data_IF_184120233922
#
_entry.id   IF_184120233922
#
_cell.length_a   1.000
_cell.length_b   1.000
_cell.length_c   1.000
_cell.angle_alpha   90.00
_cell.angle_beta   90.00
_cell.angle_gamma   90.00
#
_symmetry.space_group_name_H-M   'P 1'
#
loop_
_entity.id
_entity.type
_entity.pdbx_description
1 polymer ?
#
# COMPACT_ATOMS: atom_id res chain seq x y z
N UNK A 1 0.10 -5.64 -18.72
CA UNK A 1 0.87 -5.14 -19.90
C UNK A 1 2.35 -4.27 -18.64
N UNK A 2 2.04 -4.13 -17.55
CA UNK A 2 3.21 -3.59 -16.47
C UNK A 2 4.50 -4.29 -16.60
N UNK A 3 4.10 -5.81 -15.68
CA UNK A 3 5.21 -6.34 -15.63
C UNK A 3 5.82 -6.83 -16.82
N UNK A 4 5.31 -6.85 -18.17
CA UNK A 4 6.06 -7.11 -19.54
C UNK A 4 7.20 -5.93 -19.70
N UNK A 5 6.56 -4.74 -19.32
CA UNK A 5 7.74 -4.07 -19.56
C UNK A 5 8.97 -4.13 -18.92
N UNK A 6 8.57 -4.54 -17.46
CA UNK A 6 9.48 -4.31 -16.42
C UNK A 6 10.63 -5.07 -16.67
N UNK A 7 9.67 -6.47 -17.46
CA UNK A 7 10.77 -7.70 -17.95
C UNK A 7 11.50 -7.34 -19.12
N UNK A 8 10.94 -6.71 -19.89
CA UNK A 8 11.53 -6.34 -21.32
C UNK A 8 12.62 -5.36 -20.64
N UNK A 9 12.78 -4.13 -20.47
CA UNK A 9 13.75 -2.97 -20.08
C UNK A 9 14.72 -4.27 -18.93
N UNK A 10 14.53 -5.05 -18.16
CA UNK A 10 15.80 -5.92 -17.21
C UNK A 10 16.59 -6.85 -18.63
N UNK A 11 15.65 -7.09 -19.47
CA UNK A 11 16.12 -8.20 -20.37
C UNK A 11 16.57 -7.68 -21.67
N UNK A 12 16.23 -6.21 -21.85
CA UNK A 12 17.08 -5.06 -22.52
C UNK A 12 18.67 -4.44 -22.04
N UNK A 13 18.43 -3.90 -20.89
CA UNK A 13 19.35 -3.27 -20.31
C UNK A 13 20.52 -4.23 -19.63
N UNK A 14 20.37 -5.66 -19.14
CA UNK A 14 21.01 -6.46 -18.47
C UNK A 14 20.50 -6.21 -16.96
N UNK A 15 21.04 -6.98 -15.84
CA UNK A 15 21.23 -6.68 -14.30
C UNK A 15 20.56 -5.25 -13.93
N UNK A 16 20.73 -4.84 -12.93
CA UNK A 16 19.94 -4.29 -12.24
C UNK A 16 19.88 -3.82 -10.70
N UNK A 17 19.85 -2.62 -10.11
CA UNK A 17 19.78 -2.77 -8.58
C UNK A 17 18.40 -3.11 -8.07
N UNK A 18 18.14 -3.72 -7.07
CA UNK A 18 16.76 -3.44 -5.98
C UNK A 18 16.22 -2.15 -6.22
N UNK A 19 15.11 -2.06 -6.50
CA UNK A 19 14.59 -0.70 -5.90
C UNK A 19 13.93 -0.33 -4.68
N UNK A 20 13.69 -1.81 -3.98
CA UNK A 20 13.65 -1.08 -2.25
C UNK A 20 14.46 -1.14 -1.63
N UNK A 21 14.40 -0.97 -0.26
CA UNK A 21 15.34 -0.76 0.36
C UNK A 21 15.55 -2.00 1.30
N UNK A 22 16.33 -2.25 2.08
CA UNK A 22 16.27 -3.14 3.21
C UNK A 22 15.11 -3.29 4.06
N UNK A 23 14.29 -2.46 4.20
CA UNK A 23 12.77 -2.75 4.48
C UNK A 23 11.60 -3.34 4.18
N UNK A 24 12.00 -3.43 3.04
CA UNK A 24 10.73 -4.18 1.92
C UNK A 24 10.19 -2.95 1.04
N UNK A 25 9.37 -3.32 0.86
CA UNK A 25 8.56 -2.40 -0.38
C UNK A 25 8.67 -1.18 -0.33
N UNK A 26 8.90 -0.16 0.63
CA UNK A 26 9.26 1.36 0.66
C UNK A 26 10.14 1.53 -0.80
N UNK A 27 9.97 2.99 -1.55
CA UNK A 27 11.06 2.77 -2.65
C UNK A 27 12.00 3.59 -1.11
N UNK A 28 13.08 3.98 -2.11
CA UNK A 28 14.49 4.42 -1.35
C UNK A 28 13.74 5.65 -1.17
N UNK A 29 14.89 6.70 -0.54
CA UNK A 29 14.76 8.40 -0.56
C UNK A 29 14.71 8.70 -2.17
N UNK A 30 14.19 10.21 -2.18
CA UNK A 30 14.00 10.45 -3.52
C UNK A 30 14.75 11.20 -4.07
N UNK A 31 15.98 11.37 -3.43
CA UNK A 31 17.34 11.94 -3.70
C UNK A 31 18.15 10.88 -4.34
N UNK A 32 18.09 9.56 -3.70
CA UNK A 32 19.20 8.26 -4.22
C UNK A 32 19.22 8.49 -5.42
N UNK A 33 19.83 7.69 -6.03
CA UNK A 33 20.13 7.57 -7.52
C UNK A 33 19.27 5.83 -8.07
N UNK A 34 18.80 5.43 -6.87
CA UNK A 34 17.41 4.14 -7.25
C UNK A 34 16.54 4.63 -7.54
N UNK A 35 16.23 5.15 -6.11
CA UNK A 35 14.48 5.95 -6.70
C UNK A 35 14.50 7.31 -8.19
N UNK A 36 15.57 7.77 -8.42
CA UNK A 36 15.52 8.25 -9.69
C UNK A 36 15.65 7.32 -11.08
N UNK A 37 16.45 6.43 -10.76
CA UNK A 37 16.43 5.17 -11.72
C UNK A 37 15.06 4.63 -12.10
N UNK A 38 14.80 4.63 -10.80
CA UNK A 38 12.93 3.86 -10.59
C UNK A 38 11.73 4.98 -11.33
N UNK A 39 12.28 6.02 -10.80
CA UNK A 39 11.29 7.23 -11.32
C UNK A 39 11.00 7.45 -12.69
N UNK A 40 12.58 7.19 -13.75
CA UNK A 40 12.57 7.13 -14.96
C UNK A 40 12.17 5.99 -16.11
N UNK A 41 12.36 4.73 -15.25
CA UNK A 41 11.45 3.47 -16.15
C UNK A 41 10.26 3.48 -15.94
N UNK A 42 9.80 4.20 -14.45
CA UNK A 42 8.01 4.42 -14.56
C UNK A 42 7.33 5.24 -15.77
N UNK A 43 8.30 6.24 -15.52
CA UNK A 43 7.73 7.47 -16.61
C UNK A 43 7.93 6.85 -17.90
N UNK A 44 9.16 5.76 -18.22
CA UNK A 44 8.70 5.07 -19.46
C UNK A 44 7.65 4.23 -20.01
N UNK A 45 7.30 3.47 -18.78
CA UNK A 45 6.43 2.38 -18.83
C UNK A 45 4.96 3.25 -18.88
N UNK A 46 4.94 4.33 -17.77
CA UNK A 46 3.46 5.58 -18.08
C UNK A 46 3.31 5.85 -19.57
N UNK A 47 4.57 6.08 -20.34
CA UNK A 47 4.39 6.84 -21.64
C UNK A 47 3.77 5.55 -22.88
N UNK A 48 4.37 3.96 -22.41
CA UNK A 48 4.27 3.14 -23.10
C UNK A 48 2.39 3.35 -22.70
N UNK A 49 1.98 2.98 -21.65
CA UNK A 49 0.68 3.29 -21.32
C UNK A 49 -0.32 4.33 -22.30
N UNK A 50 0.01 5.53 -22.64
CA UNK A 50 -0.63 6.56 -23.18
C UNK A 50 -0.23 6.31 -24.33
N UNK A 51 0.28 5.61 -25.25
CA UNK A 51 0.79 5.75 -26.77
C UNK A 51 0.16 4.20 -27.20
N UNK A 52 1.84 3.23 -26.98
CA UNK A 52 1.68 1.93 -27.14
C UNK A 52 0.18 0.62 -26.96
N UNK A 53 -0.03 1.29 -25.53
CA UNK A 53 -1.38 0.35 -25.21
C UNK A 53 -2.23 1.34 -24.88
N UNK A 54 -2.40 2.23 -25.63
CA UNK A 54 -4.07 2.98 -25.75
C UNK A 54 -4.90 2.52 -25.89
N UNK A 55 -5.94 2.03 -25.14
CA UNK A 55 -7.03 1.58 -25.26
C UNK A 55 -7.18 0.52 -24.91
N UNK A 56 -6.37 -0.31 -24.71
CA UNK A 56 -5.99 -1.11 -23.88
C UNK A 56 -6.05 -1.33 -22.28
N UNK A 57 -6.74 -2.36 -21.50
CA UNK A 57 -6.12 -2.34 -20.43
C UNK A 57 -5.00 -2.28 -19.59
N UNK A 58 -4.38 -1.62 -18.86
CA UNK A 58 -3.78 -1.15 -18.44
C UNK A 58 -3.58 -0.16 -16.47
N UNK A 59 -3.43 -1.48 -16.33
CA UNK A 59 -3.38 -1.01 -14.46
C UNK A 59 -2.31 -1.06 -13.81
N UNK A 60 -2.06 0.50 -13.63
CA UNK A 60 -0.72 0.63 -12.76
C UNK A 60 -1.12 2.28 -12.29
N UNK A 61 -0.77 2.01 -10.44
CA UNK A 61 -0.36 3.29 -9.83
C UNK A 61 0.45 3.94 -9.82
N UNK A 62 0.98 5.05 -10.30
CA UNK A 62 2.57 5.18 -10.09
C UNK A 62 2.72 5.75 -8.31
N UNK A 63 4.28 4.80 -8.39
CA UNK A 63 4.41 4.35 -7.14
C UNK A 63 5.29 5.66 -7.06
N UNK A 64 5.85 6.79 -7.29
CA UNK A 64 7.06 7.65 -6.98
C UNK A 64 5.96 8.73 -6.57
N UNK A 65 4.74 8.86 -6.55
CA UNK A 65 3.89 9.91 -6.20
C UNK A 65 3.51 9.78 -4.64
N UNK A 66 3.07 8.24 -4.65
CA UNK A 66 2.31 8.22 -3.69
C UNK A 66 3.23 8.32 -2.07
N UNK A 67 3.06 9.27 -0.92
CA UNK A 67 3.85 9.51 0.39
C UNK A 67 3.08 8.78 1.14
N UNK A 68 3.37 8.48 2.14
CA UNK A 68 2.77 7.65 3.39
C UNK A 68 3.58 7.72 4.29
N UNK A 69 2.66 8.40 5.82
CA UNK A 69 3.57 8.45 7.16
C UNK A 69 2.75 7.05 7.55
N UNK A 70 3.24 6.10 8.34
CA UNK A 70 3.02 4.87 8.75
C UNK A 70 3.53 5.02 10.22
N UNK A 71 2.69 4.52 10.81
CA UNK A 71 2.89 4.02 12.97
C UNK A 71 4.02 3.28 12.96
N UNK A 72 4.39 3.39 14.11
CA UNK A 72 5.03 1.86 14.64
C UNK A 72 3.31 0.81 15.24
N UNK A 73 3.26 -0.20 15.06
CA UNK A 73 2.10 -1.11 15.19
C UNK A 73 1.69 -0.90 16.41
N UNK A 74 0.42 -0.99 17.18
CA UNK A 74 -0.15 -0.57 18.19
C UNK A 74 -0.64 -1.96 18.93
N UNK A 75 -0.08 -2.45 20.23
CA UNK A 75 -0.76 -3.59 20.80
C UNK A 75 -2.26 -3.29 20.99
N UNK A 76 -3.00 -4.18 19.55
CA UNK A 76 -5.03 -4.39 20.00
C UNK A 76 -5.09 -5.81 21.08
N UNK A 77 -4.42 -6.29 21.13
CA UNK A 77 -4.37 -8.01 22.08
C UNK A 77 -5.82 -8.79 21.52
N UNK A 78 -5.83 -8.35 19.79
CA UNK A 78 -7.35 -9.25 19.26
C UNK A 78 -8.41 -8.67 19.15
N UNK A 79 -8.34 -7.25 19.77
CA UNK A 79 -9.82 -6.62 19.75
C UNK A 79 -9.34 -5.72 18.31
N UNK A 80 -10.14 -6.24 17.20
CA UNK A 80 -10.17 -5.32 16.18
C UNK A 80 -10.97 -3.66 16.30
N UNK A 81 -11.66 -3.54 16.97
CA UNK A 81 -12.75 -2.15 17.51
C UNK A 81 -11.68 -1.16 18.07
N UNK A 82 -10.98 -1.99 18.62
CA UNK A 82 -9.71 -0.82 20.10
C UNK A 82 -9.18 0.46 19.18
N UNK A 83 -9.87 1.14 19.44
CA UNK A 83 -9.40 2.80 19.27
C UNK A 83 -7.92 3.29 19.63
N UNK A 84 -6.75 3.86 18.87
CA UNK A 84 -5.78 3.97 19.40
C UNK A 84 -5.74 5.64 18.58
N UNK A 85 -4.67 6.18 19.11
CA UNK A 85 -4.52 8.11 19.20
C UNK A 85 -4.35 8.55 17.88
N UNK A 86 -3.88 7.94 16.78
CA UNK A 86 -4.15 8.05 15.58
C UNK A 86 -5.30 8.30 14.71
N UNK A 87 -6.50 7.79 15.13
CA UNK A 87 -8.21 8.02 14.94
C UNK A 87 -8.76 9.16 15.20
N UNK A 88 -7.73 9.98 16.41
CA UNK A 88 -8.42 11.00 16.91
C UNK A 88 -7.69 12.26 16.20
N UNK A 89 -6.33 11.94 16.08
CA UNK A 89 -5.26 13.05 16.06
C UNK A 89 -4.11 12.76 14.95
N UNK A 90 -3.78 13.46 13.85
CA UNK A 90 -2.46 13.06 13.49
C UNK A 90 -1.20 13.23 13.83
N UNK A 91 -0.24 13.16 14.19
CA UNK A 91 0.57 13.49 15.15
C UNK A 91 2.03 12.57 14.18
N UNK A 92 2.91 13.31 14.58
CA UNK A 92 4.29 13.22 14.26
C UNK A 92 4.78 11.69 15.30
N UNK A 93 4.55 11.30 16.17
CA UNK A 93 5.05 9.90 17.36
C UNK A 93 3.37 10.35 18.14
N UNK A 94 3.52 9.25 19.12
CA UNK A 94 2.22 9.34 19.87
C UNK A 94 2.77 8.38 21.23
N UNK A 95 2.30 8.65 22.40
CA UNK A 95 2.45 8.43 23.68
C UNK A 95 1.49 7.65 24.00
N UNK A 96 1.66 5.93 24.03
CA UNK A 96 0.07 5.65 24.08
C UNK A 96 0.57 4.41 25.62
N UNK A 97 -0.21 3.92 26.39
CA UNK A 97 0.36 3.08 27.68
C UNK A 97 1.39 3.25 27.93
N UNK A 98 2.29 4.54 28.07
CA UNK A 98 3.62 4.69 29.02
C UNK A 98 4.26 4.13 27.50
N UNK A 99 3.95 4.06 26.88
CA UNK A 99 5.30 3.95 25.81
C UNK A 99 4.86 4.93 24.33
N UNK A 100 6.24 5.51 23.74
CA UNK A 100 6.61 6.20 22.75
C UNK A 100 6.10 4.96 21.01
N UNK A 101 5.17 5.95 20.21
CA UNK A 101 4.60 4.84 18.98
C UNK A 101 5.31 6.19 17.92
N UNK A 102 6.37 5.76 16.97
CA UNK A 102 6.85 6.77 15.65
C UNK A 102 5.90 6.71 14.76
N UNK A 103 6.30 8.14 14.35
CA UNK A 103 5.88 7.76 12.40
C UNK A 103 6.87 7.87 11.61
N UNK A 104 6.46 7.02 10.61
CA UNK A 104 7.50 6.34 9.57
C UNK A 104 7.29 7.12 7.87
N UNK A 105 8.36 8.00 7.16
CA UNK A 105 7.65 8.21 6.07
C UNK A 105 7.96 6.83 5.28
N UNK A 106 7.29 6.90 4.15
CA UNK A 106 7.45 5.75 3.25
C UNK A 106 6.92 6.19 1.94
N UNK A 107 7.32 5.66 1.13
CA UNK A 107 6.99 5.98 -0.38
C UNK A 107 6.62 4.69 -1.64
N UNK A 108 5.40 4.66 -1.83
CA UNK A 108 5.14 3.85 -3.18
C UNK A 108 3.11 3.45 -3.09
N UNK A 109 2.62 2.99 -4.05
CA UNK A 109 1.36 2.92 -3.97
C UNK A 109 0.93 1.97 -3.13
N UNK A 110 1.58 0.74 -2.66
CA UNK A 110 1.31 -0.57 -1.96
C UNK A 110 1.76 -0.45 -0.64
N UNK A 111 1.70 -0.78 0.62
CA UNK A 111 2.37 -1.30 1.92
C UNK A 111 2.25 -2.03 2.40
N UNK A 112 3.62 -3.29 2.32
CA UNK A 112 3.24 -4.73 2.56
C UNK A 112 3.67 -4.31 4.48
N UNK A 113 2.81 -4.55 5.26
CA UNK A 113 3.05 -4.55 6.81
C UNK A 113 3.92 -6.29 7.04
N UNK A 114 3.03 -7.10 6.43
CA UNK A 114 3.47 -8.53 6.65
C UNK A 114 3.06 -9.39 5.06
N UNK A 115 4.17 -10.54 5.45
CA UNK A 115 4.94 -11.25 4.10
C UNK A 115 4.62 -12.86 4.51
N UNK A 116 3.41 -13.65 3.99
CA UNK A 116 3.32 -15.26 4.14
C UNK A 116 4.63 -15.93 3.96
N UNK A 117 5.71 -15.39 3.23
CA UNK A 117 6.91 -16.00 3.05
C UNK A 117 8.10 -15.59 3.92
N UNK A 118 7.53 -14.44 4.90
CA UNK A 118 8.48 -14.68 5.92
C UNK A 118 9.42 -13.73 5.85
N UNK A 119 10.34 -13.72 6.18
CA UNK A 119 12.04 -13.26 6.00
C UNK A 119 12.64 -13.31 4.52
N UNK A 120 12.06 -14.07 3.65
CA UNK A 120 12.31 -14.29 2.06
C UNK A 120 11.51 -13.13 1.20
N UNK A 121 10.44 -11.99 2.01
CA UNK A 121 10.13 -11.02 1.33
C UNK A 121 10.57 -10.02 2.16
N UNK A 122 10.88 -8.66 1.92
CA UNK A 122 11.20 -7.67 2.69
C UNK A 122 9.83 -6.98 2.77
N UNK A 123 9.52 -6.67 4.23
CA UNK A 123 8.02 -6.11 4.82
C UNK A 123 8.25 -4.84 5.22
N UNK A 124 7.43 -3.88 5.69
CA UNK A 124 7.77 -2.41 6.06
C UNK A 124 8.15 -2.95 7.90
N UNK A 125 7.27 -3.80 8.55
CA UNK A 125 7.82 -3.77 10.06
C UNK A 125 8.91 -5.35 9.68
N UNK A 126 10.10 -5.27 10.12
CA UNK A 126 10.98 -6.08 10.26
C UNK A 126 10.61 -7.83 11.10
N UNK A 127 9.45 -6.97 11.62
CA UNK A 127 9.38 -8.43 12.97
C UNK A 127 7.46 -7.84 13.14
N UNK A 128 6.74 -8.32 11.90
CA UNK A 128 5.36 -7.53 12.65
C UNK A 128 5.07 -8.99 13.54
N UNK A 129 4.30 -8.32 14.32
CA UNK A 129 3.68 -9.07 15.54
C UNK A 129 1.85 -9.45 14.78
N UNK A 130 1.61 -10.41 16.02
CA UNK A 130 0.11 -10.79 15.74
C UNK A 130 -0.87 -9.84 16.73
N UNK A 131 -1.76 -9.41 16.32
CA UNK A 131 -2.55 -8.25 17.52
C UNK A 131 -2.45 -7.13 17.84
N UNK A 132 -1.65 -6.68 16.25
CA UNK A 132 -1.61 -4.99 16.10
C UNK A 132 -2.05 -4.64 15.15
N UNK A 133 -2.26 -3.35 15.29
CA UNK A 133 -3.17 -2.02 14.30
C UNK A 133 -2.01 -1.00 14.13
N UNK A 134 -1.51 -1.34 12.71
CA UNK A 134 -1.06 -0.14 12.10
C UNK A 134 -1.81 0.99 10.94
N UNK A 135 -1.54 2.55 11.61
CA UNK A 135 -2.11 2.98 10.60
C UNK A 135 -1.25 3.88 9.64
N UNK A 136 -1.38 4.41 8.42
CA UNK A 136 -0.98 4.63 7.13
C UNK A 136 -1.68 5.53 7.09
N UNK A 137 -1.22 7.30 6.69
CA UNK A 137 -2.02 8.41 5.96
C UNK A 137 -1.18 9.06 5.01
N UNK A 138 -1.70 9.67 4.22
CA UNK A 138 -1.23 10.59 3.18
C UNK A 138 -2.20 12.12 2.90
N UNK A 139 -1.41 12.52 2.65
CA UNK A 139 -2.62 13.78 1.88
C UNK A 139 -2.40 14.23 0.57
N UNK A 140 -3.66 14.05 0.11
CA UNK A 140 -3.67 14.64 -1.80
C UNK A 140 -4.31 15.67 -1.33
N UNK A 141 -3.61 16.69 -2.11
CA UNK A 141 -3.57 17.61 -2.85
C UNK A 141 -4.56 17.87 -3.91
N UNK A 142 -5.72 18.80 -3.94
CA UNK A 142 -5.99 18.75 -5.50
C UNK A 142 -6.35 20.57 -5.91
N UNK A 143 -5.75 20.85 -7.28
CA UNK A 143 -5.64 22.28 -6.83
C UNK A 143 -7.10 23.25 -7.69
N UNK A 144 -8.29 22.21 -7.49
CA UNK A 144 -9.74 22.20 -7.93
C UNK A 144 -11.09 21.71 -7.12
N UNK A 145 -11.64 22.03 -7.15
CA UNK A 145 -12.64 21.44 -6.69
C UNK A 145 -13.25 20.10 -7.89
N UNK A 146 -13.13 19.20 -7.46
CA UNK A 146 -13.32 17.98 -8.44
C UNK A 146 -13.53 16.16 -7.74
N UNK A 147 -14.53 15.69 -8.51
CA UNK A 147 -14.62 14.57 -8.05
C UNK A 147 -13.20 13.63 -8.57
N UNK A 148 -12.81 13.05 -7.60
CA UNK A 148 -11.47 12.09 -7.87
C UNK A 148 -12.02 10.77 -7.42
N UNK A 149 -11.61 9.48 -7.92
CA UNK A 149 -11.83 8.28 -8.54
C UNK A 149 -10.79 8.13 -7.07
N UNK A 150 -10.98 6.91 -6.32
CA UNK A 150 -10.32 6.18 -4.77
C UNK A 150 -9.87 4.70 -5.38
N UNK A 151 -8.81 4.22 -5.52
CA UNK A 151 -8.63 2.82 -5.68
C UNK A 151 -7.63 2.55 -4.38
N UNK A 152 -8.26 1.33 -3.52
CA UNK A 152 -7.77 1.27 -2.28
C UNK A 152 -8.35 -0.57 -1.96
N UNK A 153 -7.12 -0.86 -1.96
CA UNK A 153 -6.92 -2.64 -1.83
C UNK A 153 -6.47 -3.00 -0.60
N UNK A 154 -7.17 -3.89 -0.19
CA UNK A 154 -6.55 -4.64 1.22
C UNK A 154 -6.28 -6.04 0.92
N UNK A 155 -4.95 -6.16 1.16
CA UNK A 155 -4.44 -7.81 0.53
C UNK A 155 -4.44 -9.01 1.59
N UNK A 156 -4.88 -10.01 1.53
CA UNK A 156 -4.23 -11.12 2.66
C UNK A 156 -4.07 -11.86 1.80
N UNK A 157 -2.83 -11.91 1.64
CA UNK A 157 -2.02 -13.22 0.87
C UNK A 157 -1.95 -13.85 1.88
N UNK A 158 -3.20 -15.55 2.05
CA UNK A 158 -2.67 -16.77 2.84
C UNK A 158 -1.90 -17.76 2.16
N UNK A 159 -1.35 -18.66 2.40
CA UNK A 159 -0.77 -19.59 1.76
C UNK A 159 -1.47 -20.58 0.87
N UNK A 160 -2.80 -20.72 1.20
CA UNK A 160 -3.97 -21.30 0.20
C UNK A 160 -4.49 -20.47 -0.47
N UNK A 161 -5.07 -20.16 -1.46
CA UNK A 161 -6.04 -19.75 -2.51
C UNK A 161 -7.70 -19.08 -1.98
N UNK A 162 -7.73 -19.54 -0.62
CA UNK A 162 -8.43 -19.60 0.38
C UNK A 162 -9.14 -18.00 0.66
N UNK A 163 -8.08 -17.40 0.25
CA UNK A 163 -8.77 -15.70 0.71
C UNK A 163 -9.88 -15.40 -0.45
N UNK A 164 -10.87 -15.49 0.27
CA UNK A 164 -12.48 -15.34 0.02
C UNK A 164 -12.86 -13.84 0.15
N UNK A 165 -13.18 -13.38 -0.78
CA UNK A 165 -13.60 -11.64 -1.02
C UNK A 165 -14.21 -11.36 0.24
N UNK A 166 -13.99 -9.98 0.62
CA UNK A 166 -14.55 -9.86 1.91
C UNK A 166 -16.31 -10.00 2.39
N UNK A 167 -16.58 -10.20 3.44
CA UNK A 167 -18.32 -10.01 3.84
C UNK A 167 -17.89 -8.89 3.43
N UNK A 168 -19.74 -8.88 3.35
CA UNK A 168 -20.32 -7.37 3.41
C UNK A 168 -20.31 -6.26 4.63
N UNK A 169 -19.93 -5.47 3.97
CA UNK A 169 -20.36 -4.21 5.11
C UNK A 169 -18.31 -4.61 5.62
N UNK A 170 -17.21 -5.24 4.91
CA UNK A 170 -16.21 -5.12 5.62
C UNK A 170 -15.37 -5.21 4.46
N UNK A 171 -14.31 -4.30 4.88
CA UNK A 171 -13.43 -4.10 3.94
C UNK A 171 -12.55 -5.27 3.50
N UNK A 172 -12.20 -5.95 4.59
CA UNK A 172 -10.85 -7.14 4.65
C UNK A 172 -11.86 -8.54 5.57
N UNK A 173 -10.95 -9.07 5.96
CA UNK A 173 -11.22 -10.67 7.19
C UNK A 173 -10.14 -9.82 8.35
N UNK A 174 -9.45 -8.67 8.94
CA UNK A 174 -8.54 -8.35 9.25
C UNK A 174 -8.85 -6.72 9.72
N UNK A 175 -10.11 -6.53 9.44
CA UNK A 175 -10.68 -5.19 10.42
C UNK A 175 -10.06 -4.20 9.70
N UNK A 176 -9.83 -3.85 8.41
CA UNK A 176 -9.34 -2.75 8.10
C UNK A 176 -10.31 -1.80 7.60
N UNK A 177 -9.62 -0.44 7.70
CA UNK A 177 -10.79 0.39 7.45
C UNK A 177 -10.34 2.02 7.45
N UNK A 178 -11.25 2.59 6.35
CA UNK A 178 -10.41 3.40 5.66
C UNK A 178 -10.82 5.22 6.03
N UNK A 179 -10.23 5.64 6.38
CA UNK A 179 -10.98 7.33 6.79
C UNK A 179 -10.47 8.70 5.48
N UNK A 180 -11.69 9.03 5.06
CA UNK A 180 -11.58 10.49 4.35
C UNK A 180 -11.53 11.30 4.91
N UNK A 181 -11.15 12.69 5.21
CA UNK A 181 -11.46 13.70 5.73
C UNK A 181 -11.96 13.49 7.09
N UNK A 182 -11.27 12.73 7.97
CA UNK A 182 -12.19 12.13 8.87
C UNK A 182 -13.62 11.37 9.10
N UNK A 183 -13.84 11.18 7.84
CA UNK A 183 -15.20 10.16 7.77
C UNK A 183 -14.99 8.93 7.66
N UNK A 184 -15.19 7.76 8.34
CA UNK A 184 -14.67 6.90 8.02
C UNK A 184 -16.14 6.50 7.06
N UNK A 185 -14.94 5.62 5.65
CA UNK A 185 -15.95 5.44 4.48
C UNK A 185 -16.25 3.80 4.58
N UNK A 186 -17.51 3.53 4.11
CA UNK A 186 -18.15 2.03 4.11
C UNK A 186 -17.52 1.43 3.17
N UNK A 187 -17.30 0.04 3.40
CA UNK A 187 -16.86 -1.15 1.92
C UNK A 187 -17.84 -0.67 1.20
N UNK A 188 -17.61 -0.64 -0.39
CA UNK A 188 -18.54 -1.35 -1.52
C UNK A 188 -19.01 -2.27 -0.92
N UNK A 189 -20.62 -2.54 -1.69
CA UNK A 189 -21.36 -3.45 -1.88
C UNK A 189 -20.45 -4.64 -2.79
N UNK A 190 -20.24 -5.87 -2.01
CA UNK A 190 -19.21 -6.89 -3.28
C UNK A 190 -20.12 -7.82 -3.91
N UNK A 191 -19.68 -7.65 -5.25
CA UNK A 191 -20.72 -8.38 -6.18
C UNK A 191 -20.17 -10.22 -6.20
N UNK A 192 -19.04 -10.15 -6.16
CA UNK A 192 -18.50 -11.33 -6.08
C UNK A 192 -17.42 -12.13 -4.88
N UNK A 193 -19.00 -12.50 -4.25
CA UNK A 193 -18.78 -13.45 -2.71
C UNK A 193 -17.69 -14.60 -3.71
N UNK A 194 -16.55 -15.65 -2.52
CA UNK A 194 -15.97 -16.80 -2.80
C UNK A 194 -14.64 -16.47 -3.99
N UNK A 195 -14.48 -15.11 -4.28
CA UNK A 195 -13.75 -15.80 -5.41
C UNK A 195 -12.53 -14.33 -5.07
N UNK A 196 -11.28 -15.26 -5.50
CA UNK A 196 -9.92 -14.10 -5.38
C UNK A 196 -9.83 -13.00 -6.60
N UNK A 197 -10.82 -12.93 -7.29
CA UNK A 197 -10.93 -11.78 -8.27
C UNK A 197 -11.29 -10.11 -8.03
N UNK A 198 -10.65 -9.57 -7.98
CA UNK A 198 -11.31 -8.59 -7.63
C UNK A 198 -12.77 -7.84 -7.85
N UNK A 199 -13.00 -7.46 -6.68
CA UNK A 199 -14.59 -6.66 -7.00
C UNK A 199 -14.23 -5.09 -7.77
N UNK A 200 -14.67 -5.26 -8.94
CA UNK A 200 -14.17 -3.73 -9.64
C UNK A 200 -16.04 -3.70 -9.83
#
# INVERSE_FOLDING_TARGET
>A
YPNMLAIAERAWKGGGTEYFDKNGTILPSEDSPEFKEFADFENRMLWHKEHTFKGYPFAYVKQTNVKWNITDAFPNGGDLNKVFPPEQELKDSYLYEGKEYGVHPAIGAGIYLRHVWGKMVPTFYKDPQENHTAYAYTWVYSPKDQEVGLWAEFQNYGRSEMDLAPLQGKWDYKGSRIWINNEEIQPPVWTATHSTKSNE
#
